data_IF_689988917927
#
_entry.id   IF_689988917927
#
_cell.length_a   1.000
_cell.length_b   1.000
_cell.length_c   1.000
_cell.angle_alpha   90.00
_cell.angle_beta   90.00
_cell.angle_gamma   90.00
#
_symmetry.space_group_name_H-M   'P 1'
#
loop_
_entity.id
_entity.type
_entity.pdbx_description
1 polymer ?
#
# COMPACT_ATOMS: atom_id res chain seq x y z
N UNK A 1 -14.13 13.57 -0.65
CA UNK A 1 -13.79 14.70 -1.31
C UNK A 1 -12.40 15.38 -1.76
N UNK A 2 -11.64 15.24 -2.92
CA UNK A 2 -10.49 15.40 -3.46
C UNK A 2 -9.77 16.57 -2.41
N UNK A 3 -8.75 16.47 -1.98
CA UNK A 3 -8.02 17.60 -1.13
C UNK A 3 -7.13 18.26 -2.90
N UNK A 4 -6.91 19.37 -2.35
CA UNK A 4 -5.81 20.37 -3.72
C UNK A 4 -4.14 19.22 -3.67
N UNK A 5 -4.32 19.02 -2.72
CA UNK A 5 -3.03 17.57 -2.75
C UNK A 5 -2.75 16.72 -3.21
N UNK A 6 -4.43 15.97 -3.52
CA UNK A 6 -4.65 14.86 -4.21
C UNK A 6 -4.63 15.31 -5.65
N UNK A 7 -5.36 16.09 -5.91
CA UNK A 7 -5.29 16.81 -7.09
C UNK A 7 -4.07 17.55 -7.64
N UNK A 8 -3.22 17.66 -7.12
CA UNK A 8 -2.02 17.99 -7.47
C UNK A 8 -0.89 16.84 -7.74
N UNK A 9 -0.98 15.51 -6.74
CA UNK A 9 0.00 14.44 -7.08
C UNK A 9 -0.80 14.25 -8.89
N UNK A 10 -2.23 13.98 -8.51
CA UNK A 10 -2.65 12.99 -10.18
C UNK A 10 -2.19 14.10 -11.48
N UNK A 11 -2.29 15.12 -11.29
CA UNK A 11 -1.84 16.51 -12.25
C UNK A 11 -0.46 15.82 -12.63
N UNK A 12 0.56 16.01 -11.35
CA UNK A 12 1.91 15.29 -11.97
C UNK A 12 2.06 14.28 -12.48
N UNK A 13 1.19 13.24 -12.07
CA UNK A 13 1.24 11.91 -12.71
C UNK A 13 1.05 12.29 -13.66
N UNK A 14 0.07 12.61 -13.95
CA UNK A 14 -0.48 12.75 -16.01
C UNK A 14 0.82 13.07 -16.87
N UNK A 15 0.99 14.17 -16.27
CA UNK A 15 2.19 15.02 -16.57
C UNK A 15 3.13 13.99 -16.82
N UNK A 16 3.82 13.74 -16.21
CA UNK A 16 5.39 12.65 -16.06
C UNK A 16 4.66 11.66 -16.95
N UNK A 17 3.43 10.90 -16.88
CA UNK A 17 3.21 9.92 -18.20
C UNK A 17 3.44 8.72 -17.15
N UNK A 18 3.42 8.93 -15.94
CA UNK A 18 4.01 7.25 -14.58
C UNK A 18 2.39 6.96 -15.24
N UNK A 19 2.88 5.41 -14.88
CA UNK A 19 2.07 4.26 -14.65
C UNK A 19 1.00 3.95 -13.49
N UNK A 20 2.20 4.50 -12.23
CA UNK A 20 2.14 3.76 -11.02
C UNK A 20 2.25 5.00 -10.10
N UNK A 21 1.22 4.91 -9.05
CA UNK A 21 0.83 6.25 -7.74
C UNK A 21 0.87 5.41 -5.99
N UNK A 22 2.35 5.98 -5.65
CA UNK A 22 2.33 5.52 -4.54
C UNK A 22 1.47 6.31 -3.32
N UNK A 23 0.79 5.76 -2.60
CA UNK A 23 0.07 6.61 -1.55
C UNK A 23 -0.62 5.50 -0.54
N UNK A 24 -0.29 6.06 0.40
CA UNK A 24 -1.36 5.20 1.69
C UNK A 24 -2.94 6.09 1.82
N UNK A 25 -2.81 7.21 1.21
CA UNK A 25 -4.26 7.59 1.60
C UNK A 25 -4.96 6.86 0.43
N UNK A 26 -6.01 6.51 1.34
CA UNK A 26 -7.46 5.63 0.54
C UNK A 26 -8.13 6.54 -0.11
N UNK A 27 -7.97 7.32 -0.03
CA UNK A 27 -9.16 8.56 -0.80
C UNK A 27 -8.40 9.09 -2.12
N UNK A 28 -6.73 9.12 -2.07
CA UNK A 28 -6.02 9.56 -3.21
C UNK A 28 -5.71 7.89 -4.09
N UNK A 29 -5.89 6.85 -3.73
CA UNK A 29 -5.55 5.56 -3.85
C UNK A 29 -7.22 5.25 -4.76
N UNK A 30 -8.15 5.10 -4.40
CA UNK A 30 -9.65 5.11 -4.84
C UNK A 30 -9.53 6.55 -6.53
N UNK A 31 -8.95 7.32 -6.34
CA UNK A 31 -9.54 8.45 -7.39
C UNK A 31 -8.27 7.96 -8.47
N UNK A 32 -6.87 7.66 -8.11
CA UNK A 32 -6.25 7.45 -9.28
C UNK A 32 -6.16 6.27 -9.67
N UNK A 33 -6.88 4.86 -8.78
CA UNK A 33 -7.25 3.55 -9.85
C UNK A 33 -8.61 4.27 -11.07
N UNK A 34 -9.42 4.37 -10.47
CA UNK A 34 -10.42 5.32 -11.22
C UNK A 34 -10.08 5.76 -12.73
N UNK A 35 -9.00 6.27 -12.46
CA UNK A 35 -8.26 6.86 -13.81
C UNK A 35 -7.19 6.54 -14.55
N UNK A 36 -7.04 4.67 -14.23
CA UNK A 36 -6.25 4.17 -15.02
C UNK A 36 -4.73 3.71 -14.25
N UNK A 37 -4.22 4.37 -12.88
CA UNK A 37 -3.12 4.34 -12.68
C UNK A 37 -3.06 2.94 -12.19
N UNK A 38 -1.90 2.40 -11.63
CA UNK A 38 -1.50 1.30 -10.59
C UNK A 38 -1.48 1.99 -9.49
N UNK A 39 -1.92 1.44 -8.33
CA UNK A 39 -0.94 1.82 -6.97
C UNK A 39 -0.55 1.01 -6.33
N UNK A 40 0.68 1.81 -5.80
CA UNK A 40 1.71 1.11 -4.93
C UNK A 40 1.79 1.54 -3.42
N UNK A 41 0.82 2.10 -2.82
CA UNK A 41 0.98 1.44 -1.36
C UNK A 41 -0.31 1.22 -0.66
N UNK A 42 -0.04 0.09 0.12
CA UNK A 42 -0.57 -1.07 0.73
C UNK A 42 0.42 -1.69 1.35
N UNK A 43 0.50 -3.21 1.42
CA UNK A 43 1.27 -4.22 2.49
C UNK A 43 2.55 -3.91 1.67
N UNK A 44 3.17 -3.80 0.18
CA UNK A 44 4.52 -3.66 -0.51
C UNK A 44 5.49 -3.09 0.65
N UNK A 45 5.25 -1.42 0.78
CA UNK A 45 5.64 -0.50 1.58
C UNK A 45 6.05 -1.31 3.05
N UNK A 46 4.98 -1.46 3.68
CA UNK A 46 5.16 -2.28 5.01
C UNK A 46 5.88 -3.30 5.28
N UNK A 47 5.50 -3.98 4.12
CA UNK A 47 7.09 -5.21 3.80
C UNK A 47 8.58 -5.15 3.50
N UNK A 48 8.45 -3.71 3.31
CA UNK A 48 9.96 -3.15 2.63
C UNK A 48 10.63 -2.38 4.16
N UNK A 49 9.05 -2.01 4.87
CA UNK A 49 9.74 -1.24 6.14
C UNK A 49 10.33 -2.28 7.16
N UNK A 50 9.63 -3.34 7.06
CA UNK A 50 9.67 -4.52 7.65
C UNK A 50 11.12 -4.92 7.31
N UNK A 51 11.33 -4.92 6.22
CA UNK A 51 12.80 -5.82 5.73
C UNK A 51 13.72 -4.86 6.42
N UNK A 52 13.80 -3.38 6.48
CA UNK A 52 14.64 -2.19 6.91
C UNK A 52 14.83 -2.42 8.66
N UNK A 53 13.91 -3.39 9.01
CA UNK A 53 13.73 -3.32 10.58
C UNK A 53 13.15 -1.87 10.91
N UNK A 54 12.09 -1.01 10.50
CA UNK A 54 11.59 -0.26 10.76
C UNK A 54 10.36 0.02 11.43
N UNK A 55 9.77 -1.57 11.29
CA UNK A 55 8.42 -1.92 12.44
C UNK A 55 9.07 -3.61 12.72
N UNK A 56 8.37 -3.85 13.67
CA UNK A 56 8.18 -5.29 13.85
C UNK A 56 7.51 -5.86 13.04
N UNK A 57 7.45 -7.49 13.09
CA UNK A 57 6.64 -8.53 12.12
C UNK A 57 5.15 -8.38 13.18
N UNK A 58 4.92 -8.15 14.07
CA UNK A 58 3.90 -8.16 14.89
C UNK A 58 3.00 -6.73 14.20
N UNK A 59 3.30 -5.73 14.06
CA UNK A 59 2.79 -4.49 13.44
C UNK A 59 2.71 -5.04 12.14
N UNK A 60 3.55 -5.16 11.52
CA UNK A 60 2.96 -5.67 9.88
C UNK A 60 2.10 -6.30 9.80
N UNK A 61 1.58 -7.29 10.70
CA UNK A 61 0.96 -8.60 10.40
C UNK A 61 -0.42 -8.04 10.95
N UNK A 62 -0.31 -7.27 11.88
CA UNK A 62 -1.95 -6.54 12.69
C UNK A 62 -1.97 -5.54 11.57
N UNK A 63 -1.26 -5.00 10.93
CA UNK A 63 -1.90 -3.88 10.02
C UNK A 63 -2.42 -5.06 8.49
N UNK A 64 -1.52 -6.35 8.62
CA UNK A 64 -1.93 -6.93 7.02
C UNK A 64 -3.40 -7.75 7.24
N UNK A 65 -3.80 -7.96 8.59
CA UNK A 65 -4.71 -8.75 8.94
C UNK A 65 -6.09 -8.01 9.28
N UNK A 66 -5.73 -6.26 9.47
CA UNK A 66 -6.96 -5.85 9.62
C UNK A 66 -7.56 -4.99 8.19
N UNK A 67 -6.41 -4.79 6.93
CA UNK A 67 -6.89 -5.02 5.85
C UNK A 67 -7.77 -6.22 5.31
N UNK A 68 -7.63 -7.29 6.01
CA UNK A 68 -8.53 -8.25 5.25
C UNK A 68 -10.05 -8.18 6.32
N UNK A 69 -10.00 -7.93 7.19
CA UNK A 69 -11.23 -7.46 7.95
C UNK A 69 -11.63 -5.79 7.36
N UNK A 70 -11.30 -5.38 7.04
CA UNK A 70 -11.87 -4.61 6.43
C UNK A 70 -12.26 -4.56 4.78
N UNK A 71 -12.27 -5.62 4.11
CA UNK A 71 -12.40 -6.23 3.06
C UNK A 71 -12.07 -5.70 1.55
N UNK A 72 -10.48 -5.32 2.40
CA UNK A 72 -9.47 -4.44 1.39
C UNK A 72 -8.47 -4.79 0.72
N UNK A 73 -8.07 -6.29 1.75
CA UNK A 73 -6.85 -7.45 0.68
C UNK A 73 -7.89 -8.87 1.41
N UNK A 74 -7.43 -9.47 -0.24
CA UNK A 74 -8.05 -10.93 0.00
C UNK A 74 -7.17 -11.75 1.06
N UNK A 75 -7.87 -12.72 1.41
CA UNK A 75 -7.05 -13.77 2.71
C UNK A 75 -6.32 -14.45 2.55
N UNK A 76 -6.18 -15.03 0.96
CA UNK A 76 -5.54 -15.25 0.30
C UNK A 76 -4.02 -14.82 -0.01
N UNK A 77 -4.39 -13.04 -0.40
CA UNK A 77 -3.22 -12.62 -0.56
C UNK A 77 -2.74 -11.78 0.73
N UNK A 78 -3.72 -12.15 1.85
CA UNK A 78 -2.96 -11.24 3.42
C UNK A 78 -1.95 -12.70 3.19
N UNK A 79 -2.26 -13.93 3.08
CA UNK A 79 -1.27 -15.36 4.21
C UNK A 79 0.30 -15.16 3.17
N UNK A 80 0.03 -14.45 2.06
CA UNK A 80 1.17 -14.02 0.80
C UNK A 80 2.66 -13.17 1.80
N UNK A 81 1.65 -12.20 1.78
CA UNK A 81 2.37 -11.08 2.51
C UNK A 81 2.65 -11.66 4.02
N UNK A 82 1.88 -11.76 4.23
CA UNK A 82 2.50 -12.67 6.45
C UNK A 82 3.55 -13.63 5.79
N UNK A 83 3.57 -14.37 4.74
CA UNK A 83 4.93 -15.89 4.81
C UNK A 83 5.68 -14.87 4.58
N UNK A 84 6.02 -14.02 3.54
CA UNK A 84 7.29 -13.20 3.02
C UNK A 84 7.69 -12.52 3.98
N UNK A 85 6.90 -11.59 4.82
CA UNK A 85 6.90 -10.93 5.73
C UNK A 85 7.82 -11.88 7.24
N UNK A 86 7.49 -12.93 7.20
CA UNK A 86 8.37 -13.76 8.53
C UNK A 86 9.48 -14.12 8.12
N UNK A 87 9.32 -14.51 6.59
CA UNK A 87 10.93 -14.86 6.57
C UNK A 87 12.17 -13.65 6.19
N UNK A 88 11.61 -12.22 6.17
CA UNK A 88 11.84 -10.69 6.12
C UNK A 88 12.70 -10.78 7.77
N UNK A 89 11.88 -10.86 8.71
CA UNK A 89 11.80 -10.45 10.46
C UNK A 89 13.02 -11.15 10.93
N UNK A 90 13.42 -12.32 9.87
CA UNK A 90 14.89 -13.01 11.10
C UNK A 90 15.95 -11.92 11.49
N UNK A 91 16.24 -11.53 12.43
CA UNK A 91 17.09 -12.25 12.94
C UNK A 91 17.14 -13.27 14.10
#
# INVERSE_FOLDING_TARGET
TLTKGDEAVIALALQEKVKEIITDDEGLAKIAMALGFRIKASPDLRLEGLKDKLMSFQDFESFIKGLVVENRLSSIVAELYLMEGKKNAKD
#
